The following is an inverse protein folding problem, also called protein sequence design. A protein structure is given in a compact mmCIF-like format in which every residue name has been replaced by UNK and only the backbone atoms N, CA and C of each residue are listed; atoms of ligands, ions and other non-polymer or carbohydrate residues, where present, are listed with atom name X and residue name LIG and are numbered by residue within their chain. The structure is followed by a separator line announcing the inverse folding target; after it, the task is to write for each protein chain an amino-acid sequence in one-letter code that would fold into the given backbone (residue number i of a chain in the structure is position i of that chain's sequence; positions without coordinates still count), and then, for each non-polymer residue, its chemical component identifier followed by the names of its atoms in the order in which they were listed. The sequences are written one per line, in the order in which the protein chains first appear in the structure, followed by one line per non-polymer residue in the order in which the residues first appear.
data_IF_409912741924
#
_entry.id   IF_409912741924
#
_cell.length_a   1.000
_cell.length_b   1.000
_cell.length_c   1.000
_cell.angle_alpha   90.00
_cell.angle_beta   90.00
_cell.angle_gamma   90.00
#
_symmetry.space_group_name_H-M   'P 1'
#
loop_
_entity.id
_entity.type
_entity.pdbx_description
1 polymer ?
#
# COMPACT_ATOMS: atom_id res chain seq x y z
N UNK A 1 -2.94 -23.31 -3.81
CA UNK A 1 -1.76 -22.98 -4.07
C UNK A 1 -1.88 -21.41 -3.43
N UNK A 2 -0.18 -21.20 -2.93
CA UNK A 2 0.46 -19.80 -2.27
C UNK A 2 0.02 -18.95 -2.57
N UNK A 3 -0.61 -18.08 -3.14
CA UNK A 3 -0.66 -16.58 -3.68
C UNK A 3 0.55 -15.91 -2.92
N UNK A 4 1.70 -15.20 -3.83
CA UNK A 4 2.79 -14.53 -3.59
C UNK A 4 1.92 -13.02 -3.02
N UNK A 5 1.78 -13.20 -2.02
CA UNK A 5 1.28 -11.29 -1.92
C UNK A 5 2.32 -10.96 -0.88
N UNK A 6 2.86 -9.70 -1.16
CA UNK A 6 3.61 -8.70 -0.95
C UNK A 6 3.36 -7.66 -0.01
N UNK A 7 3.58 -7.02 0.98
CA UNK A 7 3.05 -6.32 2.13
C UNK A 7 4.42 -5.05 1.90
N UNK A 8 3.91 -3.79 1.22
CA UNK A 8 4.36 -2.61 1.54
C UNK A 8 4.03 -1.52 2.70
N UNK A 9 4.16 -1.07 3.86
CA UNK A 9 4.23 0.24 4.54
C UNK A 9 4.44 1.59 4.35
N UNK A 10 3.44 2.47 4.57
CA UNK A 10 3.81 3.61 3.18
C UNK A 10 3.83 4.75 4.67
N UNK A 11 4.31 4.91 4.70
CA UNK A 11 4.56 5.92 5.52
C UNK A 11 5.45 7.53 4.92
N UNK A 12 6.38 8.12 5.64
CA UNK A 12 6.63 9.26 5.34
C UNK A 12 8.05 9.68 4.15
N UNK A 13 8.34 8.63 3.38
CA UNK A 13 8.88 8.40 2.33
C UNK A 13 8.84 9.20 1.48
N UNK A 14 9.18 9.73 -0.11
CA UNK A 14 8.77 9.89 -1.05
C UNK A 14 7.91 8.81 -1.33
N UNK A 15 6.73 9.54 -2.46
CA UNK A 15 5.72 8.43 -2.94
C UNK A 15 6.35 7.39 -4.06
N UNK A 16 7.41 7.78 -4.55
CA UNK A 16 8.03 7.05 -5.80
C UNK A 16 8.97 6.23 -4.91
N UNK A 17 9.32 6.19 -3.63
CA UNK A 17 10.07 4.74 -3.37
C UNK A 17 9.24 3.49 -3.05
N UNK A 18 7.56 4.14 -2.31
CA UNK A 18 6.37 3.13 -2.71
C UNK A 18 6.44 2.61 -4.10
N UNK A 19 6.52 3.07 -4.70
CA UNK A 19 5.96 2.83 -6.22
C UNK A 19 7.15 2.05 -6.82
N UNK A 20 8.30 2.04 -6.36
CA UNK A 20 9.55 1.59 -7.03
C UNK A 20 9.14 0.02 -6.36
N UNK A 21 9.14 0.16 -4.96
CA UNK A 21 9.12 -1.35 -3.90
C UNK A 21 7.80 -2.03 -4.70
N UNK A 22 6.87 -1.73 -4.75
CA UNK A 22 5.62 -2.20 -5.57
C UNK A 22 5.51 -2.98 -6.87
N UNK A 23 6.18 -1.81 -7.92
CA UNK A 23 7.15 -2.88 -9.19
C UNK A 23 8.13 -3.85 -9.18
N UNK A 24 9.27 -3.23 -8.18
CA UNK A 24 9.93 -4.27 -8.19
C UNK A 24 9.45 -5.88 -7.34
N UNK A 25 8.58 -5.66 -6.50
CA UNK A 25 7.49 -6.79 -6.10
C UNK A 25 6.59 -8.32 -7.31
N UNK A 26 6.22 -6.71 -8.05
CA UNK A 26 5.51 -7.68 -9.49
C UNK A 26 6.56 -8.29 -10.39
N UNK A 27 7.95 -7.31 -10.65
CA UNK A 27 8.71 -8.32 -11.68
C UNK A 27 9.23 -9.43 -10.82
N UNK A 28 9.73 -9.43 -9.38
CA UNK A 28 10.29 -10.63 -8.98
C UNK A 28 8.92 -11.61 -8.33
N UNK A 29 7.50 -11.37 -9.83
CA UNK A 29 6.65 -12.88 -9.49
C UNK A 29 5.79 -12.62 -8.43
N UNK A 30 5.51 -11.36 -7.65
CA UNK A 30 4.38 -11.28 -6.72
C UNK A 30 3.31 -11.08 -7.25
N UNK A 31 2.03 -11.81 -7.51
CA UNK A 31 0.88 -11.50 -8.14
C UNK A 31 -0.14 -10.43 -7.29
N UNK A 32 0.32 -10.04 -6.08
CA UNK A 32 -0.74 -9.21 -5.26
C UNK A 32 0.40 -8.06 -4.29
N UNK A 33 0.17 -7.20 -4.16
CA UNK A 33 0.70 -5.99 -3.34
C UNK A 33 -0.51 -5.72 -2.77
N UNK A 34 -0.02 -5.06 -1.29
CA UNK A 34 -0.94 -4.54 -0.72
C UNK A 34 0.09 -3.41 0.09
N UNK A 35 -0.54 -2.29 -0.67
CA UNK A 35 -0.54 -0.98 0.38
C UNK A 35 -0.77 -0.44 2.05
N UNK A 36 -0.39 -1.06 2.81
CA UNK A 36 -0.97 -0.67 3.81
C UNK A 36 -0.33 0.92 4.29
N UNK A 37 -1.36 1.87 4.79
CA UNK A 37 -1.01 3.15 5.55
C UNK A 37 -2.22 3.20 6.78
N UNK A 38 -1.99 4.51 7.19
CA UNK A 38 -2.33 5.39 8.18
C UNK A 38 -2.23 6.57 9.23
N UNK A 39 -2.86 7.24 9.21
CA UNK A 39 -2.77 8.74 9.30
C UNK A 39 -3.06 9.38 8.20
N UNK A 40 -2.18 10.37 8.22
CA UNK A 40 -1.53 11.18 7.00
C UNK A 40 -0.42 10.77 5.84
N UNK A 41 -0.37 9.17 6.41
CA UNK A 41 0.07 8.70 5.10
C UNK A 41 -1.06 8.12 3.95
N UNK A 42 -2.27 8.09 4.22
CA UNK A 42 -3.50 7.43 3.37
C UNK A 42 -3.44 7.88 2.26
N UNK A 43 -3.21 9.40 2.22
CA UNK A 43 -3.25 10.12 1.07
C UNK A 43 -1.86 9.73 0.33
N UNK A 44 -0.78 9.15 0.48
CA UNK A 44 0.53 8.49 0.10
C UNK A 44 0.17 7.52 -0.31
N UNK A 45 -0.04 6.57 0.13
CA UNK A 45 -0.72 5.07 -0.42
C UNK A 45 -1.36 5.26 -1.56
N UNK A 46 -2.80 6.03 -1.79
CA UNK A 46 -3.69 6.38 -2.56
C UNK A 46 -3.26 6.46 -3.83
N UNK A 47 -1.83 7.68 -3.64
CA UNK A 47 -1.30 8.23 -4.83
C UNK A 47 -0.45 7.39 -5.34
N UNK A 48 0.18 6.35 -4.47
CA UNK A 48 1.47 5.35 -4.78
C UNK A 48 0.48 4.23 -5.56
N UNK A 49 -0.98 3.66 -5.16
CA UNK A 49 -1.31 3.07 -6.05
C UNK A 49 -2.31 3.19 -7.35
N UNK A 50 -2.50 4.48 -7.51
CA UNK A 50 -2.63 5.32 -8.60
C UNK A 50 -1.85 5.36 -10.03
N UNK A 51 -0.39 6.31 -9.29
CA UNK A 51 0.63 6.19 -10.29
C UNK A 51 1.04 4.91 -10.78
N UNK A 52 1.00 3.57 -9.55
CA UNK A 52 1.64 2.18 -10.03
C UNK A 52 0.37 1.85 -11.05
N UNK A 53 -0.73 1.86 -11.09
CA UNK A 53 -1.85 1.33 -11.95
C UNK A 53 -1.81 2.13 -13.28
N UNK A 54 -1.41 3.65 -13.49
CA UNK A 54 -1.87 4.54 -14.15
C UNK A 54 -0.74 5.11 -15.21
N UNK A 55 0.39 5.15 -14.65
CA UNK A 55 1.96 5.38 -15.34
C UNK A 55 3.11 4.11 -15.33
N UNK A 56 3.10 3.44 -14.38
CA UNK A 56 4.04 2.61 -13.51
C UNK A 56 3.86 1.61 -14.48
N UNK A 57 2.84 0.69 -14.17
CA UNK A 57 2.33 -0.73 -14.60
C UNK A 57 1.05 -0.42 -15.76
N UNK A 58 0.86 0.41 -16.93
CA UNK A 58 -0.15 0.51 -17.38
C UNK A 58 -1.14 -0.30 -17.99
N UNK A 59 -1.98 -1.15 -17.85
CA UNK A 59 -3.25 -2.56 -18.43
C UNK A 59 -2.14 -3.56 -17.76
N UNK A 60 -1.50 -3.60 -16.92
CA UNK A 60 -1.00 -4.69 -16.46
C UNK A 60 -1.41 -4.80 -14.90
N UNK A 61 -1.61 -4.15 -14.35
CA UNK A 61 -2.51 -4.28 -12.83
C UNK A 61 -3.03 -3.73 -12.34
N UNK A 62 -4.77 -3.92 -11.78
CA UNK A 62 -5.82 -3.30 -11.48
C UNK A 62 -5.71 -3.34 -9.60
N UNK A 63 -6.49 -2.18 -9.67
CA UNK A 63 -6.62 -1.83 -7.68
C UNK A 63 -7.96 -2.42 -7.93
N UNK A 64 -7.84 -3.60 -6.82
CA UNK A 64 -8.99 -4.42 -6.47
C UNK A 64 -9.28 -3.88 -5.12
N UNK A 65 -9.57 -4.89 -3.78
CA UNK A 65 -9.70 -4.32 -2.52
C UNK A 65 -9.44 -3.19 -2.46
N UNK A 66 -9.97 -1.95 -1.74
CA UNK A 66 -9.51 -0.85 -0.45
C UNK A 66 -10.51 -1.07 0.75
N UNK A 67 -9.45 -1.64 1.65
CA UNK A 67 -9.92 -1.63 3.37
C UNK A 67 -9.82 -0.29 4.42
N UNK A 68 -10.73 0.20 4.69
CA UNK A 68 -10.81 1.34 5.46
C UNK A 68 -10.90 0.63 6.99
N UNK A 69 -9.87 0.57 8.04
CA UNK A 69 -9.61 0.30 9.42
C UNK A 69 -9.39 1.59 10.33
N UNK A 70 -9.40 0.81 12.11
CA UNK A 70 -8.99 1.63 12.48
C UNK A 70 -7.68 0.82 13.28
N UNK A 71 -6.50 1.55 13.39
CA UNK A 71 -5.09 0.71 13.78
C UNK A 71 -5.24 1.77 14.82
N UNK A 72 -4.03 0.95 16.01
CA UNK A 72 -3.98 1.20 17.18
C UNK A 72 -2.72 1.91 17.40
N UNK A 73 -2.59 3.13 17.92
CA UNK A 73 -0.75 3.29 17.74
C UNK A 73 -0.86 3.82 19.35
N UNK A 74 0.41 3.36 20.06
CA UNK A 74 0.67 4.03 21.66
C UNK A 74 1.76 5.13 21.14
N UNK A 75 1.28 6.43 21.41
CA UNK A 75 1.74 7.62 21.33
C UNK A 75 3.38 7.79 22.72
N UNK A 76 3.54 8.52 22.83
CA UNK A 76 4.74 8.88 23.45
C UNK A 76 3.79 9.24 25.03
N UNK A 77 4.57 8.34 25.90
CA UNK A 77 3.47 8.31 27.37
C UNK A 77 2.64 7.03 27.42
N UNK A 78 2.97 6.22 26.50
CA UNK A 78 1.76 5.17 26.36
C UNK A 78 0.36 4.59 26.37
N UNK A 79 -0.16 6.12 26.31
CA UNK A 79 -1.72 6.40 25.44
C UNK A 79 -1.86 5.46 24.09
N UNK A 80 -3.16 4.97 23.87
CA UNK A 80 -3.13 4.60 22.70
C UNK A 80 -4.09 5.30 22.13
N UNK A 81 -3.65 5.65 20.77
CA UNK A 81 -5.04 6.26 19.97
C UNK A 81 -5.38 5.57 19.03
N UNK A 82 -6.80 5.75 18.74
CA UNK A 82 -7.34 5.03 17.50
C UNK A 82 -7.04 6.04 16.44
N UNK A 83 -6.01 5.35 15.17
CA UNK A 83 -5.95 5.87 14.20
C UNK A 83 -6.31 5.53 12.88
N UNK A 84 -7.33 6.26 12.02
CA UNK A 84 -7.66 5.59 10.79
C UNK A 84 -6.63 5.31 9.88
N UNK A 85 -6.51 3.51 9.35
CA UNK A 85 -5.60 3.02 8.06
C UNK A 85 -6.40 2.45 7.21
N UNK A 86 -5.70 2.24 6.11
CA UNK A 86 -5.84 1.70 5.02
C UNK A 86 -5.30 0.98 4.35
N UNK A 87 -5.99 -0.20 4.13
CA UNK A 87 -4.88 -1.46 3.01
C UNK A 87 -5.64 -1.16 1.59
N UNK A 88 -4.25 -1.22 0.33
CA UNK A 88 -5.21 -1.36 -0.82
C UNK A 88 -4.38 -2.22 -1.57
N UNK A 89 -5.21 -3.15 -2.24
CA UNK A 89 -4.86 -4.06 -2.99
C UNK A 89 -4.59 -4.08 -4.36
N UNK A 90 -3.23 -4.36 -5.16
CA UNK A 90 -2.77 -4.47 -6.30
C UNK A 90 -2.78 -5.46 -6.99
N UNK A 91 -3.37 -5.57 -7.61
CA UNK A 91 -3.18 -7.22 -8.41
C UNK A 91 -2.98 -7.26 -9.75
N UNK A 92 -1.83 -8.15 -10.56
CA UNK A 92 -1.70 -8.87 -11.24
C UNK A 92 -3.24 -8.67 -12.27
N UNK A 93 -3.01 -8.19 -13.70
CA UNK A 93 -4.12 -8.58 -14.40
C UNK A 93 -3.98 -9.69 -15.37
#
# INVERSE_FOLDING_TARGET
MSTQETTILVGKKPTTNYVIAAVMSFNAGTKRVILKARGGAIARAASAAVMIRDRFLPNKVKIGDIRLLTDKVTGQGGKERNVAAIEIVLEML
#
